data_IF_753719203868
#
_entry.id   IF_753719203868
#
_cell.length_a   1.000
_cell.length_b   1.000
_cell.length_c   1.000
_cell.angle_alpha   90.00
_cell.angle_beta   90.00
_cell.angle_gamma   90.00
#
_symmetry.space_group_name_H-M   'P 1'
#
loop_
_entity.id
_entity.type
_entity.pdbx_description
1 polymer ?
#
# COMPACT_ATOMS: atom_id res chain seq x y z
N UNK A 1 -7.87 7.09 6.13
CA UNK A 1 -8.90 6.88 6.57
C UNK A 1 -8.79 5.49 7.91
N UNK A 2 -8.13 4.25 7.07
CA UNK A 2 -8.13 3.18 8.03
C UNK A 2 -7.15 3.68 9.07
N UNK A 3 -5.96 4.14 9.04
CA UNK A 3 -5.31 4.85 10.12
C UNK A 3 -5.51 5.82 11.22
N UNK A 4 -6.87 6.47 11.13
CA UNK A 4 -7.71 7.69 12.29
C UNK A 4 -8.61 6.75 12.75
N UNK A 5 -9.20 5.37 11.76
CA UNK A 5 -9.85 4.53 12.35
C UNK A 5 -9.39 3.56 13.67
N UNK A 6 -8.15 3.01 13.04
CA UNK A 6 -7.46 1.79 13.87
C UNK A 6 -7.13 2.31 15.09
N UNK A 7 -6.23 4.17 14.90
CA UNK A 7 -5.78 4.91 16.01
C UNK A 7 -6.75 4.92 17.11
N UNK A 8 -7.81 5.32 16.75
CA UNK A 8 -9.28 5.83 17.79
C UNK A 8 -9.64 4.30 18.44
N UNK A 9 -9.48 3.12 17.58
CA UNK A 9 -9.99 1.64 18.40
C UNK A 9 -8.88 1.89 19.39
N UNK A 10 -7.57 1.83 19.08
CA UNK A 10 -6.40 1.24 19.94
C UNK A 10 -6.02 2.42 21.17
N UNK A 11 -6.56 3.72 21.05
CA UNK A 11 -7.00 4.68 22.17
C UNK A 11 -8.29 4.09 23.38
N UNK A 12 -9.29 3.49 22.35
CA UNK A 12 -10.30 3.22 23.37
C UNK A 12 -9.74 2.01 24.16
N UNK A 13 -9.01 1.23 23.62
CA UNK A 13 -8.43 -0.05 24.42
C UNK A 13 -7.64 0.47 25.77
N UNK A 14 -6.41 1.38 24.95
CA UNK A 14 -5.65 1.73 26.04
C UNK A 14 -6.53 2.75 26.97
N UNK A 15 -7.71 2.99 27.24
CA UNK A 15 -8.55 3.84 27.72
C UNK A 15 -8.08 5.02 27.81
N UNK A 16 -7.27 6.02 26.74
CA UNK A 16 -6.53 7.21 26.73
C UNK A 16 -7.65 7.99 26.11
N UNK A 17 -8.24 9.25 26.99
CA UNK A 17 -8.83 10.17 26.62
C UNK A 17 -8.10 11.30 26.04
N UNK A 18 -8.76 12.28 25.16
CA UNK A 18 -8.61 13.36 24.49
C UNK A 18 -7.54 13.88 25.14
N UNK A 19 -7.93 14.65 26.35
CA UNK A 19 -6.90 14.93 27.48
C UNK A 19 -4.87 14.96 27.52
N UNK A 20 -5.48 13.62 27.79
CA UNK A 20 -3.87 12.95 27.75
C UNK A 20 -2.83 12.97 26.91
N UNK A 21 -3.60 13.54 25.61
CA UNK A 21 -2.52 14.25 24.52
C UNK A 21 -1.59 13.77 24.00
N UNK A 22 -1.95 11.71 23.90
CA UNK A 22 -0.65 11.08 23.48
C UNK A 22 -0.73 11.04 21.94
N UNK A 23 0.61 11.37 21.93
CA UNK A 23 1.19 10.63 20.99
C UNK A 23 0.82 9.28 19.72
N UNK A 24 0.71 9.32 18.33
CA UNK A 24 0.17 7.67 17.88
C UNK A 24 1.56 7.27 18.01
N UNK A 25 2.78 7.16 17.63
CA UNK A 25 3.92 6.31 18.08
C UNK A 25 4.13 5.83 19.28
N UNK A 26 3.51 6.54 20.75
CA UNK A 26 3.10 5.79 22.18
C UNK A 26 2.28 4.98 21.99
N UNK A 27 1.24 4.88 21.64
CA UNK A 27 0.28 4.33 20.96
C UNK A 27 0.51 3.27 20.82
N UNK A 28 1.19 2.93 19.38
CA UNK A 28 1.66 2.04 18.54
C UNK A 28 2.71 0.77 18.88
N UNK A 29 3.63 1.95 20.31
CA UNK A 29 4.45 1.58 20.98
C UNK A 29 4.19 0.32 22.25
N UNK A 30 3.04 1.00 22.67
CA UNK A 30 2.11 0.01 23.91
C UNK A 30 2.23 -0.47 23.14
N UNK A 31 1.07 -0.72 21.75
CA UNK A 31 0.31 -2.23 21.30
C UNK A 31 0.68 -2.84 20.43
N UNK A 32 2.49 -2.96 20.77
CA UNK A 32 3.04 -3.29 19.49
C UNK A 32 2.93 -3.59 17.61
N UNK A 33 1.80 -2.64 17.49
CA UNK A 33 1.39 -2.23 16.29
C UNK A 33 2.29 -1.21 15.00
N UNK A 34 2.24 -2.07 14.22
CA UNK A 34 3.12 -1.18 12.85
C UNK A 34 1.63 -0.11 12.83
N UNK A 35 2.15 0.83 11.84
CA UNK A 35 1.13 1.98 11.06
C UNK A 35 0.91 0.98 9.89
N UNK A 36 -0.89 1.65 9.78
CA UNK A 36 -1.67 0.09 9.21
C UNK A 36 -1.25 0.51 7.41
N UNK A 37 -0.36 1.98 7.28
CA UNK A 37 0.31 1.97 6.06
C UNK A 37 1.38 1.49 5.56
N UNK A 38 2.00 0.91 6.54
CA UNK A 38 3.34 -0.01 5.96
C UNK A 38 2.40 -1.40 6.20
N UNK A 39 1.53 -1.83 6.66
CA UNK A 39 1.40 -3.54 6.63
C UNK A 39 0.47 -3.50 5.40
N UNK A 40 -0.24 -2.22 4.32
CA UNK A 40 -0.97 -2.27 3.43
C UNK A 40 0.32 -2.33 1.94
N UNK A 41 1.01 -1.45 2.75
CA UNK A 41 2.40 -0.94 1.47
C UNK A 41 2.75 -2.43 0.93
N UNK A 42 3.01 -3.72 2.77
CA UNK A 42 3.83 -4.87 2.32
C UNK A 42 2.91 -5.85 1.32
N UNK A 43 1.57 -5.72 1.47
CA UNK A 43 0.39 -6.43 1.03
C UNK A 43 -0.02 -5.89 -0.51
N UNK A 44 0.01 -5.13 -0.89
CA UNK A 44 0.58 -4.43 -1.79
C UNK A 44 2.03 -4.49 -2.62
N UNK A 45 2.81 -4.77 -2.04
CA UNK A 45 4.25 -5.37 -2.68
C UNK A 45 4.02 -6.65 -3.20
N UNK A 46 3.42 -7.63 -2.20
CA UNK A 46 3.71 -9.19 -2.45
C UNK A 46 2.41 -9.02 -3.39
N UNK A 47 1.68 -8.47 -3.67
CA UNK A 47 0.43 -8.48 -5.23
C UNK A 47 1.05 -8.31 -6.10
N UNK A 48 2.27 -7.27 -6.29
CA UNK A 48 2.60 -6.39 -7.33
C UNK A 48 3.60 -7.84 -7.96
N UNK A 49 4.09 -8.05 -6.84
CA UNK A 49 5.30 -8.89 -7.00
C UNK A 49 4.86 -10.54 -7.64
N UNK A 50 3.84 -10.47 -7.31
CA UNK A 50 3.00 -12.03 -7.89
C UNK A 50 2.56 -11.74 -9.02
N UNK A 51 1.81 -10.42 -9.60
CA UNK A 51 1.30 -10.38 -10.89
C UNK A 51 2.37 -9.93 -11.63
N UNK A 52 3.70 -9.60 -11.52
CA UNK A 52 4.95 -9.62 -12.27
C UNK A 52 5.48 -10.80 -12.84
N UNK A 53 5.15 -11.98 -11.59
CA UNK A 53 5.60 -13.10 -12.25
C UNK A 53 4.79 -13.88 -13.26
N UNK A 54 3.69 -13.24 -12.95
CA UNK A 54 2.77 -13.49 -14.32
C UNK A 54 3.96 -13.71 -16.09
N UNK A 55 3.54 -14.29 -17.01
CA UNK A 55 3.79 -14.27 -17.99
C UNK A 55 3.64 -12.70 -18.97
N UNK A 56 4.10 -12.25 -19.42
CA UNK A 56 4.07 -10.62 -20.08
C UNK A 56 2.71 -10.68 -21.11
N UNK A 57 2.22 -11.48 -21.44
CA UNK A 57 0.64 -11.73 -22.16
C UNK A 57 -0.61 -12.36 -20.88
N UNK A 58 0.00 -12.09 -19.96
CA UNK A 58 -1.46 -11.86 -19.38
C UNK A 58 -1.96 -10.57 -19.12
N UNK A 59 -3.45 -10.76 -18.95
CA UNK A 59 -4.07 -9.31 -19.01
C UNK A 59 -3.71 -8.80 -17.50
N UNK A 60 -3.54 -9.70 -16.09
CA UNK A 60 -3.52 -8.56 -15.06
C UNK A 60 -1.69 -7.90 -14.73
N UNK A 61 -0.89 -8.46 -15.62
CA UNK A 61 0.49 -7.75 -15.83
C UNK A 61 0.28 -6.51 -16.64
N UNK A 62 -0.68 -7.02 -18.06
CA UNK A 62 -0.86 -5.72 -18.95
C UNK A 62 -1.55 -4.62 -17.96
N UNK A 63 -2.75 -4.66 -17.39
CA UNK A 63 -3.16 -3.87 -16.43
C UNK A 63 -2.59 -3.14 -15.34
N UNK A 64 -1.57 -3.65 -14.75
CA UNK A 64 -0.61 -3.23 -13.83
C UNK A 64 -0.34 -1.94 -14.63
N UNK A 65 0.32 -1.59 -15.63
CA UNK A 65 0.87 -0.61 -16.47
C UNK A 65 0.03 -0.04 -17.76
N UNK A 66 -1.25 0.15 -17.54
CA UNK A 66 -2.24 0.67 -17.96
C UNK A 66 -3.01 2.13 -17.56
N UNK A 67 -2.59 2.78 -18.45
CA UNK A 67 -3.10 4.44 -18.12
C UNK A 67 -4.64 4.68 -18.58
N UNK A 68 -5.93 4.41 -18.09
CA UNK A 68 -6.65 4.06 -18.83
C UNK A 68 -6.59 6.21 -19.12
N UNK A 69 -7.55 6.17 -20.39
CA UNK A 69 -7.31 7.43 -20.91
C UNK A 69 -8.73 8.54 -20.64
N UNK A 70 -9.08 9.12 -20.52
CA UNK A 70 -10.26 9.89 -20.59
C UNK A 70 -11.06 10.28 -19.06
N UNK A 71 -11.87 11.02 -18.78
CA UNK A 71 -11.82 11.91 -17.88
C UNK A 71 -13.13 10.84 -17.39
N UNK A 72 -12.95 10.50 -15.88
CA UNK A 72 -13.84 9.71 -14.79
C UNK A 72 -15.05 9.99 -14.38
N UNK A 73 -16.48 9.13 -14.76
CA UNK A 73 -17.39 9.48 -14.08
C UNK A 73 -17.28 9.72 -12.77
N UNK A 74 -18.92 10.19 -12.58
CA UNK A 74 -19.16 9.90 -10.79
C UNK A 74 -19.05 8.99 -10.10
N UNK A 75 -18.52 9.12 -8.87
CA UNK A 75 -18.25 7.50 -8.54
C UNK A 75 -16.65 6.19 -8.97
N UNK A 76 -16.16 6.71 -10.25
CA UNK A 76 -14.55 6.24 -9.64
C UNK A 76 -13.68 6.30 -9.09
N UNK A 77 -13.03 5.71 -8.57
CA UNK A 77 -11.50 6.09 -7.72
C UNK A 77 -11.21 7.03 -8.44
N UNK A 78 -10.53 8.19 -7.33
CA UNK A 78 -9.61 9.37 -7.65
C UNK A 78 -8.17 8.74 -8.28
N UNK A 79 -8.09 7.59 -7.29
CA UNK A 79 -6.55 7.08 -7.29
C UNK A 79 -6.75 6.00 -8.64
N UNK A 80 -5.93 5.85 -9.36
CA UNK A 80 -5.69 4.50 -10.34
C UNK A 80 -4.83 3.88 -9.87
N UNK A 81 -5.35 1.86 -9.99
CA UNK A 81 -4.03 1.15 -10.07
C UNK A 81 -2.74 1.93 -9.83
N UNK A 82 -2.07 2.19 -11.19
CA UNK A 82 -0.82 2.44 -11.67
C UNK A 82 0.01 3.66 -10.66
N UNK A 83 -1.32 4.56 -10.19
CA UNK A 83 -0.49 5.99 -9.12
C UNK A 83 -0.25 5.06 -7.74
N UNK A 84 -0.94 4.32 -7.01
CA UNK A 84 -1.08 3.83 -6.25
C UNK A 84 0.17 2.61 -6.13
N UNK A 85 0.60 1.93 -7.17
CA UNK A 85 1.66 1.38 -7.13
C UNK A 85 2.50 1.58 -7.44
N UNK A 86 2.70 2.97 -7.98
CA UNK A 86 3.84 3.69 -8.18
C UNK A 86 4.23 4.62 -6.87
N UNK A 87 3.30 5.02 -6.09
CA UNK A 87 3.40 5.35 -4.70
C UNK A 87 4.35 4.51 -3.87
N UNK A 88 3.75 3.39 -3.37
CA UNK A 88 4.24 2.49 -3.23
C UNK A 88 5.52 1.60 -3.59
N UNK A 89 5.75 2.11 -4.72
CA UNK A 89 7.15 1.58 -5.67
C UNK A 89 8.31 2.86 -4.63
N UNK A 90 7.64 4.55 -4.84
CA UNK A 90 8.90 5.23 -4.29
C UNK A 90 8.85 5.11 -2.84
N UNK A 91 8.27 4.48 -2.03
CA UNK A 91 7.81 4.51 -0.54
C UNK A 91 8.93 2.99 -0.53
N UNK A 92 8.85 2.48 -1.19
CA UNK A 92 10.17 1.19 -1.09
C UNK A 92 11.35 1.32 -2.11
N UNK A 93 11.47 2.92 -2.25
CA UNK A 93 12.50 3.60 -3.36
C UNK A 93 13.12 2.23 -4.08
N UNK A 94 12.00 1.85 -5.23
CA UNK A 94 12.09 1.19 -6.62
C UNK A 94 11.44 1.82 -7.77
N UNK A 95 12.39 1.36 -8.68
CA UNK A 95 11.95 1.80 -9.77
C UNK A 95 11.42 0.64 -10.61
N UNK A 96 10.40 0.81 -11.77
CA UNK A 96 9.76 0.13 -12.84
C UNK A 96 10.87 -0.57 -13.32
N UNK A 97 11.78 -0.25 -14.01
CA UNK A 97 12.83 -0.89 -14.45
C UNK A 97 13.74 -2.01 -13.38
N UNK A 98 13.79 -1.78 -12.26
CA UNK A 98 14.02 -2.70 -11.43
C UNK A 98 13.48 -4.16 -10.74
N UNK A 99 11.98 -3.48 -10.90
CA UNK A 99 11.07 -4.51 -10.72
C UNK A 99 11.17 -5.86 -11.51
N UNK A 100 11.10 -5.72 -12.97
CA UNK A 100 11.31 -6.35 -13.86
C UNK A 100 12.57 -7.74 -13.66
N UNK A 101 14.00 -6.69 -12.85
CA UNK A 101 15.21 -7.62 -13.41
C UNK A 101 15.03 -8.63 -11.36
N UNK A 102 14.15 -7.66 -10.29
CA UNK A 102 14.25 -8.66 -9.24
C UNK A 102 13.33 -9.49 -9.08
N UNK A 103 12.20 -9.71 -9.97
CA UNK A 103 11.32 -10.64 -10.18
C UNK A 103 12.17 -12.09 -10.58
N UNK A 104 12.90 -11.88 -12.07
CA UNK A 104 13.56 -12.82 -12.27
C UNK A 104 14.51 -13.16 -11.83
N UNK A 105 15.22 -12.34 -11.07
CA UNK A 105 16.42 -13.17 -10.25
C UNK A 105 15.59 -14.03 -8.84
N UNK A 106 14.76 -13.44 -8.32
CA UNK A 106 14.11 -14.98 -7.51
C UNK A 106 13.35 -16.30 -7.84
N UNK A 107 13.66 -16.01 -9.38
CA UNK A 107 12.80 -17.29 -9.66
C UNK A 107 13.41 -18.61 -10.62
N UNK A 108 15.12 -18.31 -9.91
CA UNK A 108 15.78 -18.89 -10.03
C UNK A 108 16.26 -20.24 -8.62
#
# INVERSE_FOLDING_TARGET
MCELFLNRCLRGILRKKWHDRVRNEEVWRQTEQKPVEEEIGMTMWRLIEHTMRKPHNNITRQALQWNPQGNGGRGRPRETWKRCVEREMTMMGKRWGQLGKLVQDQSG
#
